data_IF_447218153270
#
_entry.id   IF_447218153270
#
_cell.length_a   1.000
_cell.length_b   1.000
_cell.length_c   1.000
_cell.angle_alpha   90.00
_cell.angle_beta   90.00
_cell.angle_gamma   90.00
#
_symmetry.space_group_name_H-M   'P 1'
#
loop_
_entity.id
_entity.type
_entity.pdbx_description
1 polymer ?
#
# COMPACT_ATOMS: atom_id res chain seq x y z
N UNK A 1 2.58 -7.81 6.63
CA UNK A 1 2.82 -7.68 5.31
C UNK A 1 2.13 -7.54 4.51
N UNK A 2 2.46 -6.92 2.96
CA UNK A 2 1.44 -6.47 2.24
C UNK A 2 2.13 -7.76 0.71
N UNK A 3 1.05 -7.48 0.14
CA UNK A 3 1.32 -8.20 -1.21
C UNK A 3 0.75 -7.34 -2.60
N UNK A 4 1.73 -7.01 -3.34
CA UNK A 4 0.90 -5.67 -4.13
C UNK A 4 1.53 -6.35 -6.02
N UNK A 5 0.16 -5.99 -6.51
CA UNK A 5 0.80 -6.35 -7.77
C UNK A 5 0.80 -4.87 -8.87
N UNK A 6 0.72 -5.19 -9.85
CA UNK A 6 1.40 -4.63 -11.23
C UNK A 6 -0.14 -3.97 -11.44
N UNK A 7 0.00 -3.08 -12.14
CA UNK A 7 -0.89 -2.37 -13.14
C UNK A 7 -1.76 -3.74 -14.72
N UNK A 8 -0.85 -4.48 -14.71
CA UNK A 8 -1.06 -5.84 -15.53
C UNK A 8 -2.64 -6.43 -14.98
N UNK A 9 -2.65 -6.16 -13.54
CA UNK A 9 -3.66 -6.80 -12.78
C UNK A 9 -5.04 -6.09 -12.68
N UNK A 10 -4.78 -5.35 -12.91
CA UNK A 10 -5.90 -3.99 -12.77
C UNK A 10 -7.06 -4.41 -13.77
N UNK A 11 -8.50 -4.34 -13.74
CA UNK A 11 -9.36 -4.35 -15.03
C UNK A 11 -8.86 -3.40 -15.73
N UNK A 12 -8.60 -3.96 -16.84
CA UNK A 12 -8.44 -3.27 -18.40
C UNK A 12 -9.26 -3.49 -19.34
N UNK A 13 -10.43 -4.25 -19.63
CA UNK A 13 -11.48 -4.43 -20.49
C UNK A 13 -12.07 -4.13 -21.35
N UNK A 14 -12.16 -2.44 -20.50
CA UNK A 14 -12.74 -1.38 -20.96
C UNK A 14 -11.49 0.13 -21.33
N UNK A 15 -10.42 -0.68 -21.15
CA UNK A 15 -9.89 1.10 -21.67
C UNK A 15 -9.78 0.81 -23.48
N UNK A 16 -9.23 1.41 -23.85
CA UNK A 16 -8.31 1.53 -25.00
C UNK A 16 -6.89 1.50 -24.94
N UNK A 17 -6.13 0.67 -25.82
CA UNK A 17 -4.64 0.74 -25.90
C UNK A 17 -4.15 2.19 -25.16
N UNK A 18 -4.07 2.92 -25.71
CA UNK A 18 -3.75 4.42 -25.69
C UNK A 18 -4.19 4.90 -24.35
N UNK A 19 -5.20 4.65 -23.70
CA UNK A 19 -5.81 4.90 -22.32
C UNK A 19 -4.43 3.82 -21.59
N UNK A 20 -4.36 2.40 -21.45
CA UNK A 20 -3.56 1.56 -20.77
C UNK A 20 -2.60 1.92 -20.56
N UNK A 21 -1.60 2.28 -21.86
CA UNK A 21 -0.40 2.86 -21.61
C UNK A 21 -0.34 4.55 -20.87
N UNK A 22 -1.25 4.91 -21.22
CA UNK A 22 -1.17 6.30 -20.01
C UNK A 22 -1.53 5.99 -18.42
N UNK A 23 -2.51 5.30 -18.26
CA UNK A 23 -2.81 4.58 -16.85
C UNK A 23 -2.07 3.99 -16.28
N UNK A 24 -1.30 3.13 -16.68
CA UNK A 24 0.60 2.42 -16.52
C UNK A 24 1.41 3.28 -16.16
N UNK A 25 1.28 4.32 -16.96
CA UNK A 25 2.71 5.24 -16.18
C UNK A 25 2.47 6.12 -15.33
N UNK A 26 0.70 6.76 -15.03
CA UNK A 26 0.25 6.73 -13.67
C UNK A 26 0.79 6.27 -12.70
N UNK A 27 0.03 4.67 -12.84
CA UNK A 27 -0.15 3.66 -12.21
C UNK A 27 1.13 3.16 -11.60
N UNK A 28 2.26 3.16 -12.21
CA UNK A 28 3.57 2.96 -12.07
C UNK A 28 4.36 3.79 -11.70
N UNK A 29 3.86 5.23 -12.04
CA UNK A 29 5.36 6.32 -11.85
C UNK A 29 5.90 6.68 -10.37
N UNK A 30 7.33 6.84 -10.45
CA UNK A 30 8.05 6.47 -9.32
C UNK A 30 9.29 8.03 -9.68
N UNK A 31 8.54 8.99 -9.39
CA UNK A 31 9.53 10.88 -9.67
C UNK A 31 9.57 10.00 -11.16
N UNK A 32 9.37 10.13 -12.12
CA UNK A 32 10.13 9.49 -13.66
C UNK A 32 9.09 10.30 -14.35
N UNK A 33 9.87 11.39 -15.49
CA UNK A 33 9.41 11.75 -16.41
C UNK A 33 7.78 10.66 -17.05
N UNK A 34 6.71 11.45 -17.33
CA UNK A 34 5.88 11.16 -17.77
C UNK A 34 5.86 11.47 -19.07
N UNK A 35 5.35 10.16 -20.14
CA UNK A 35 5.63 10.70 -21.79
C UNK A 35 4.14 10.43 -22.12
N UNK A 36 3.00 11.51 -22.17
CA UNK A 36 1.39 12.01 -22.50
C UNK A 36 1.76 12.85 -23.11
N UNK A 37 0.99 12.26 -24.08
CA UNK A 37 0.20 13.96 -25.29
C UNK A 37 -1.38 13.39 -25.21
N UNK A 38 -1.75 12.96 -24.22
CA UNK A 38 -3.27 12.93 -23.76
C UNK A 38 -3.78 14.42 -23.24
N UNK A 39 -4.78 14.35 -23.21
CA UNK A 39 -5.48 15.67 -22.90
C UNK A 39 -5.27 15.50 -21.16
N UNK A 40 -5.78 16.62 -20.62
CA UNK A 40 -5.30 17.60 -18.84
C UNK A 40 -6.99 16.84 -18.17
N UNK A 41 -7.19 15.72 -18.20
CA UNK A 41 -8.44 15.53 -17.55
C UNK A 41 -8.57 14.38 -16.69
N UNK A 42 -8.75 14.92 -15.35
CA UNK A 42 -8.42 13.69 -14.44
C UNK A 42 -10.27 13.17 -14.79
N UNK A 43 -9.99 11.81 -14.42
CA UNK A 43 -10.97 10.98 -14.76
C UNK A 43 -11.99 11.35 -13.22
N UNK A 44 -13.45 10.85 -13.81
CA UNK A 44 -14.68 11.53 -12.68
C UNK A 44 -13.77 10.48 -11.59
N UNK A 45 -13.59 11.68 -10.01
CA UNK A 45 -13.05 10.82 -8.82
C UNK A 45 -11.77 10.38 -8.70
N UNK A 46 -11.12 11.16 -9.50
CA UNK A 46 -9.34 10.94 -9.46
C UNK A 46 -8.80 9.16 -10.00
N UNK A 47 -7.68 9.67 -9.93
CA UNK A 47 -6.78 8.31 -10.33
C UNK A 47 -6.95 7.27 -9.18
N UNK A 48 -6.65 8.01 -8.38
CA UNK A 48 -7.20 6.81 -6.78
C UNK A 48 -8.30 6.18 -7.14
N UNK A 49 -9.31 6.81 -7.08
CA UNK A 49 -10.84 6.29 -7.00
C UNK A 49 -10.88 5.18 -8.22
N UNK A 50 -10.08 5.27 -9.51
CA UNK A 50 -9.96 4.68 -10.75
C UNK A 50 -9.43 3.50 -10.60
N UNK A 51 -8.23 3.65 -9.90
CA UNK A 51 -7.37 1.99 -9.54
C UNK A 51 -8.47 1.86 -8.41
N UNK A 52 -8.43 1.90 -7.90
CA UNK A 52 -9.27 1.14 -6.14
C UNK A 52 -10.61 0.45 -6.98
N UNK A 53 -11.49 0.74 -8.16
CA UNK A 53 -12.19 0.04 -8.67
C UNK A 53 -11.64 -0.70 -9.64
N UNK A 54 -10.89 -0.85 -10.24
CA UNK A 54 -10.33 -1.78 -11.18
C UNK A 54 -9.17 -2.76 -10.88
N UNK A 55 -8.97 -2.52 -9.27
CA UNK A 55 -8.43 -3.15 -8.44
C UNK A 55 -9.37 -4.44 -8.12
N UNK A 56 -8.75 -5.42 -8.53
CA UNK A 56 -9.89 -6.95 -8.35
C UNK A 56 -9.54 -7.39 -6.44
N UNK A 57 -10.25 -8.46 -6.25
CA UNK A 57 -10.57 -8.80 -4.99
C UNK A 57 -9.18 -9.85 -4.97
N UNK A 58 -8.83 -9.73 -3.39
CA UNK A 58 -7.89 -11.06 -3.09
C UNK A 58 -7.90 -12.01 -3.12
N UNK A 59 -9.12 -12.86 -2.93
CA UNK A 59 -9.47 -14.09 -3.18
C UNK A 59 -9.58 -14.55 -5.25
N UNK A 60 -9.36 -13.42 -5.91
CA UNK A 60 -8.96 -13.56 -7.37
C UNK A 60 -7.38 -13.17 -7.66
N UNK A 61 -6.40 -13.19 -6.40
CA UNK A 61 -5.26 -13.33 -6.61
C UNK A 61 -4.29 -14.12 -5.88
N UNK A 62 -4.51 -14.82 -4.44
CA UNK A 62 -4.20 -15.80 -3.97
C UNK A 62 -5.75 -16.75 -3.92
N UNK A 63 -5.17 -18.10 -3.30
CA UNK A 63 -5.79 -19.16 -2.86
C UNK A 63 -5.52 -20.08 -2.12
N UNK A 64 -5.96 -21.26 -1.73
CA UNK A 64 -5.63 -22.20 -0.73
C UNK A 64 -5.02 -21.56 0.54
N UNK A 65 -6.00 -20.46 0.87
CA UNK A 65 -5.41 -19.52 2.24
C UNK A 65 -5.92 -20.50 3.27
N UNK A 66 -5.15 -20.49 4.46
CA UNK A 66 -5.04 -21.38 5.74
C UNK A 66 -4.44 -20.42 6.66
N UNK A 67 -4.95 -20.73 8.35
CA UNK A 67 -4.58 -20.17 9.16
C UNK A 67 -4.65 -21.24 10.18
N UNK A 68 -3.33 -21.87 10.55
CA UNK A 68 -3.10 -22.76 11.86
C UNK A 68 -3.27 -24.06 11.34
N UNK A 69 -3.58 -24.17 9.60
CA UNK A 69 -4.09 -25.58 9.26
C UNK A 69 -5.73 -25.36 8.95
N UNK A 70 -6.12 -24.33 9.67
CA UNK A 70 -7.99 -24.42 9.24
C UNK A 70 -7.61 -23.25 7.97
N UNK A 71 -9.16 -23.92 6.96
CA UNK A 71 -9.16 -23.13 5.83
C UNK A 71 -9.33 -22.14 5.77
N UNK A 72 -9.67 -20.90 5.50
CA UNK A 72 -10.29 -19.45 5.61
C UNK A 72 -10.33 -19.05 4.04
N UNK A 73 -11.80 -18.35 3.87
CA UNK A 73 -11.26 -17.09 2.57
C UNK A 73 -10.29 -16.55 2.42
N UNK A 74 -9.16 -15.95 1.24
CA UNK A 74 -8.91 -15.58 1.35
C UNK A 74 -9.13 -13.89 1.60
N UNK A 75 -10.29 -13.69 1.44
CA UNK A 75 -10.91 -11.72 1.51
C UNK A 75 -10.76 -11.82 3.12
N UNK A 76 -10.91 -12.89 3.82
CA UNK A 76 -11.15 -12.87 5.42
C UNK A 76 -9.73 -12.50 6.13
N UNK A 77 -8.31 -13.20 5.23
CA UNK A 77 -7.07 -12.75 5.39
C UNK A 77 -6.60 -11.88 5.01
N UNK A 78 -6.99 -11.31 3.97
CA UNK A 78 -6.35 -9.90 3.55
C UNK A 78 -7.16 -9.15 2.46
N UNK A 79 -7.09 -7.45 3.52
CA UNK A 79 -7.75 -6.58 3.32
C UNK A 79 -7.08 -5.98 1.82
N UNK A 80 -8.02 -6.17 0.40
CA UNK A 80 -7.63 -5.31 -0.41
C UNK A 80 -7.34 -3.56 -0.10
N UNK A 81 -6.45 -2.80 -0.40
CA UNK A 81 -6.22 -1.85 -0.41
C UNK A 81 -5.34 -1.04 -0.79
N UNK A 82 -5.40 0.34 -1.53
CA UNK A 82 -4.26 1.29 -2.43
C UNK A 82 -3.21 1.07 -1.66
N UNK A 83 -2.25 1.71 -1.73
CA UNK A 83 -1.01 1.49 -1.26
C UNK A 83 0.20 2.80 -2.07
N UNK A 84 0.90 3.50 -1.53
CA UNK A 84 2.36 4.33 -2.75
C UNK A 84 2.64 3.17 -3.65
N UNK A 85 2.64 1.77 -3.26
CA UNK A 85 3.70 0.71 -4.33
C UNK A 85 2.30 0.03 -5.08
N UNK A 86 1.21 0.18 -5.09
CA UNK A 86 0.15 0.23 -5.46
C UNK A 86 -1.05 -0.60 -5.03
N UNK A 87 -1.91 -1.58 -5.93
CA UNK A 87 -2.29 -2.23 -5.26
C UNK A 87 -2.41 -3.32 -4.44
N UNK A 88 -2.51 -3.63 -3.49
CA UNK A 88 -2.18 -4.41 -2.85
C UNK A 88 -3.49 -5.02 -1.97
N UNK A 89 -2.71 -6.64 -1.30
CA UNK A 89 -3.46 -7.18 -0.46
C UNK A 89 -2.61 -7.59 1.10
N UNK A 90 -3.39 -6.91 1.75
CA UNK A 90 -2.60 -6.73 2.92
C UNK A 90 -3.28 -7.86 4.30
N UNK A 91 -2.37 -8.35 4.36
CA UNK A 91 -2.61 -9.98 6.03
C UNK A 91 -3.36 -8.78 6.86
N UNK A 92 -4.68 -9.06 7.57
CA UNK A 92 -5.53 -8.27 8.55
C UNK A 92 -4.56 -9.24 9.67
N UNK A 93 -3.49 -9.10 10.62
CA UNK A 93 -2.89 -9.43 11.69
C UNK A 93 -4.05 -9.66 13.08
N UNK A 94 -5.14 -9.01 13.23
CA UNK A 94 -6.53 -9.45 14.28
C UNK A 94 -6.55 -10.64 14.14
N UNK A 95 -6.86 -10.93 13.23
CA UNK A 95 -7.39 -12.45 12.64
C UNK A 95 -6.37 -13.39 12.80
N UNK A 96 -5.23 -13.36 12.94
CA UNK A 96 -4.39 -14.33 13.51
C UNK A 96 -3.95 -14.11 15.50
N UNK A 97 -4.99 -13.41 15.76
CA UNK A 97 -4.89 -13.27 17.43
C UNK A 97 -6.05 -13.68 17.86
N UNK A 98 -5.65 -14.77 18.15
CA UNK A 98 -6.26 -16.10 18.96
C UNK A 98 -5.20 -17.27 19.79
N UNK A 99 -6.11 -17.26 20.77
CA UNK A 99 -4.96 -17.63 22.28
C UNK A 99 -3.32 -18.22 22.18
N UNK A 100 -3.12 -18.49 21.29
CA UNK A 100 -1.57 -19.27 21.02
C UNK A 100 -0.66 -18.17 20.42
N UNK A 101 0.21 -18.02 21.08
CA UNK A 101 1.61 -16.75 20.59
C UNK A 101 2.36 -17.19 19.24
N UNK A 102 1.86 -18.56 18.34
CA UNK A 102 2.46 -18.64 17.27
C UNK A 102 1.59 -19.15 16.23
N UNK A 103 0.84 -18.44 15.29
CA UNK A 103 0.02 -19.45 13.85
C UNK A 103 0.85 -19.11 12.78
N UNK A 104 1.12 -20.08 12.03
CA UNK A 104 1.22 -20.46 10.75
C UNK A 104 0.03 -19.59 9.43
N UNK A 105 0.37 -18.76 8.91
CA UNK A 105 -0.05 -18.60 7.74
C UNK A 105 -0.16 -19.04 6.47
N UNK A 106 -0.32 -19.75 5.84
CA UNK A 106 -0.34 -20.30 4.00
C UNK A 106 -1.30 -19.71 2.79
N UNK A 107 -0.97 -19.60 1.89
CA UNK A 107 -1.57 -19.40 0.56
C UNK A 107 -0.59 -19.43 -0.36
N UNK A 108 -1.32 -19.29 -1.69
CA UNK A 108 -0.81 -19.64 -2.70
C UNK A 108 -0.90 -18.32 -3.83
N UNK A 109 -0.09 -17.34 -4.14
CA UNK A 109 -0.63 -16.75 -5.32
C UNK A 109 -1.11 -17.13 -6.67
N UNK A 110 -1.79 -16.67 -7.84
CA UNK A 110 -2.31 -17.08 -8.73
C UNK A 110 -1.83 -16.48 -9.79
N UNK A 111 -1.32 -15.01 -9.52
CA UNK A 111 -1.25 -13.72 -10.05
C UNK A 111 0.47 -13.67 -10.07
N UNK A 112 1.52 -13.45 -11.26
CA UNK A 112 2.51 -13.22 -11.38
C UNK A 112 3.16 -12.45 -12.48
N UNK A 113 3.84 -11.02 -12.06
CA UNK A 113 4.69 -11.38 -10.68
C UNK A 113 3.75 -10.50 -9.50
N UNK A 114 4.62 -10.82 -8.49
CA UNK A 114 3.61 -10.39 -7.00
C UNK A 114 5.07 -9.76 -6.53
N UNK A 115 4.54 -8.71 -5.93
CA UNK A 115 5.83 -8.09 -5.17
C UNK A 115 5.06 -8.43 -3.76
N UNK A 116 5.95 -8.88 -2.64
CA UNK A 116 5.95 -8.20 -1.56
C UNK A 116 6.25 -7.45 -0.52
N UNK A 117 5.84 -7.20 0.48
CA UNK A 117 6.81 -6.07 1.53
C UNK A 117 6.22 -6.51 2.47
N UNK A 118 7.41 -6.79 3.65
CA UNK A 118 7.57 -6.92 5.22
C UNK A 118 7.16 -5.43 5.31
N UNK A 119 5.97 -5.17 5.63
CA UNK A 119 5.78 -4.08 6.79
C UNK A 119 5.65 -4.30 8.02
N UNK A 120 5.93 -3.24 9.02
CA UNK A 120 5.56 -3.13 10.56
C UNK A 120 4.34 -3.25 10.72
N UNK A 121 3.40 -3.51 12.06
CA UNK A 121 2.32 -3.47 12.30
C UNK A 121 1.58 -1.34 12.80
N UNK A 122 2.69 -1.05 12.45
CA UNK A 122 2.40 0.79 12.09
C UNK A 122 2.09 1.69 10.82
N UNK A 123 0.79 0.49 10.54
CA UNK A 123 -0.17 1.13 9.34
C UNK A 123 0.18 1.77 8.36
N UNK A 124 1.34 2.09 8.10
CA UNK A 124 1.96 2.62 6.86
C UNK A 124 2.53 2.09 6.31
N UNK A 125 2.27 1.98 4.79
CA UNK A 125 2.51 1.96 3.37
C UNK A 125 3.98 1.85 3.21
N UNK A 126 4.62 0.92 2.46
CA UNK A 126 5.75 0.72 2.01
C UNK A 126 6.10 2.09 1.06
N UNK A 127 7.29 3.23 1.12
CA UNK A 127 7.13 4.27 0.67
C UNK A 127 7.60 3.98 -1.05
N UNK A 128 7.04 4.73 -1.88
CA UNK A 128 7.19 4.29 -3.29
C UNK A 128 8.18 3.92 -3.94
N UNK A 129 9.24 4.09 -3.57
CA UNK A 129 10.49 3.89 -3.67
C UNK A 129 11.39 2.77 -3.09
N UNK A 130 10.59 2.28 -2.24
CA UNK A 130 10.94 1.12 -1.61
C UNK A 130 11.01 -0.76 -2.47
N UNK A 131 12.35 -1.09 -2.46
CA UNK A 131 12.21 -2.39 -3.14
C UNK A 131 11.55 -3.47 -2.13
N UNK A 132 10.84 -4.45 -3.28
CA UNK A 132 10.03 -5.45 -2.68
C UNK A 132 11.34 -6.32 -1.96
N UNK A 133 10.68 -6.81 -0.96
CA UNK A 133 11.12 -7.78 0.01
C UNK A 133 11.58 -9.06 -0.65
N UNK A 134 10.29 -9.57 -1.57
CA UNK A 134 10.39 -10.60 -2.19
C UNK A 134 9.52 -10.24 -3.65
N UNK A 135 10.24 -10.82 -4.97
CA UNK A 135 9.30 -10.81 -5.93
C UNK A 135 8.86 -12.13 -6.53
N UNK A 136 7.60 -12.52 -6.42
CA UNK A 136 7.40 -14.19 -6.59
C UNK A 136 7.03 -13.98 -8.40
N UNK A 137 7.57 -14.68 -8.95
CA UNK A 137 7.41 -14.82 -10.68
C UNK A 137 7.50 -16.51 -11.16
N UNK A 138 6.81 -16.81 -10.32
CA UNK A 138 6.56 -18.58 -10.57
C UNK A 138 6.00 -19.30 -9.28
N UNK A 139 5.27 -20.14 -9.79
CA UNK A 139 4.02 -20.70 -9.08
C UNK A 139 4.42 -21.18 -7.11
N UNK A 140 4.37 -20.37 -6.45
CA UNK A 140 4.87 -20.77 -5.40
C UNK A 140 3.96 -20.70 -3.80
N UNK A 141 3.83 -21.78 -3.02
CA UNK A 141 3.04 -21.51 -1.54
C UNK A 141 3.82 -20.95 -0.89
N UNK A 142 3.74 -19.93 -0.13
CA UNK A 142 3.96 -18.96 0.72
C UNK A 142 3.61 -19.29 2.24
N UNK A 143 4.96 -19.78 3.06
CA UNK A 143 4.49 -19.92 4.33
C UNK A 143 4.59 -19.13 5.38
N UNK A 144 4.08 -18.60 6.16
CA UNK A 144 4.68 -17.41 7.25
C UNK A 144 4.22 -17.98 8.38
N UNK A 145 5.17 -17.79 9.48
CA UNK A 145 5.25 -18.21 11.07
C UNK A 145 5.37 -16.80 11.59
N UNK A 146 4.44 -16.37 11.99
CA UNK A 146 4.37 -14.98 12.66
C UNK A 146 4.15 -14.92 14.30
N UNK A 147 5.58 -14.19 15.14
CA UNK A 147 5.41 -14.23 16.46
C UNK A 147 5.32 -13.27 16.56
N UNK A 148 3.80 -12.45 17.47
CA UNK A 148 3.51 -11.19 18.18
C UNK A 148 3.98 -10.90 19.16
N UNK A 149 4.27 -9.81 19.84
CA UNK A 149 4.49 -8.92 21.29
C UNK A 149 3.50 -8.13 21.38
N UNK A 150 2.34 -8.47 22.25
CA UNK A 150 1.68 -7.27 22.44
C UNK A 150 2.01 -6.73 23.88
N UNK A 151 1.85 -5.54 24.02
CA UNK A 151 1.92 -4.41 25.25
C UNK A 151 0.60 -4.62 26.44
N UNK A 152 0.72 -5.23 27.46
CA UNK A 152 -0.39 -5.30 27.61
C UNK A 152 -0.92 -4.08 28.63
N UNK A 153 -2.49 -3.70 29.30
CA UNK A 153 -3.15 -2.62 29.95
C UNK A 153 -2.09 -2.21 30.92
N UNK A 154 -1.39 -3.36 31.73
CA UNK A 154 -0.68 -3.19 32.91
C UNK A 154 -0.04 -2.34 32.80
N UNK A 155 0.51 -2.05 31.66
CA UNK A 155 1.99 -1.06 31.29
C UNK A 155 1.85 -0.14 30.96
N UNK A 156 0.51 0.52 31.44
CA UNK A 156 -0.11 1.82 31.27
C UNK A 156 0.38 2.50 33.01
N UNK A 157 0.87 1.88 33.86
CA UNK A 157 1.29 2.14 35.12
C UNK A 157 2.72 3.08 34.97
N UNK A 158 3.62 2.02 34.02
CA UNK A 158 4.64 2.43 33.77
C UNK A 158 4.73 4.24 33.05
N UNK A 159 5.51 5.19 33.63
CA UNK A 159 5.67 6.19 32.60
C UNK A 159 6.16 6.41 31.13
N UNK A 160 6.22 6.83 30.01
CA UNK A 160 6.30 6.46 28.39
C UNK A 160 7.91 6.11 28.75
N UNK A 161 9.02 6.82 29.30
CA UNK A 161 10.03 6.58 29.54
C UNK A 161 10.67 5.58 30.23
N UNK A 162 9.96 4.90 31.22
CA UNK A 162 10.29 3.81 31.90
C UNK A 162 9.72 2.59 31.02
N UNK A 163 8.60 2.51 30.27
CA UNK A 163 8.36 1.56 29.13
C UNK A 163 8.80 1.66 27.66
N UNK A 164 9.39 2.23 27.48
CA UNK A 164 9.88 2.82 25.85
C UNK A 164 9.12 2.79 24.71
N UNK A 165 8.12 2.47 25.18
CA UNK A 165 6.94 2.36 23.90
C UNK A 165 5.44 3.21 23.81
N UNK A 166 4.87 3.83 22.83
CA UNK A 166 3.77 4.26 22.71
C UNK A 166 1.94 3.39 22.25
N UNK A 167 1.37 3.37 23.23
CA UNK A 167 0.15 3.18 22.90
C UNK A 167 -1.02 3.46 21.23
N UNK A 168 -1.36 3.23 21.32
CA UNK A 168 -1.83 3.84 19.88
C UNK A 168 -3.04 4.53 20.19
N UNK A 169 -3.27 5.39 21.22
CA UNK A 169 -4.18 6.08 21.96
C UNK A 169 -3.54 7.09 22.59
N UNK A 170 -2.19 7.58 22.67
CA UNK A 170 -1.93 8.14 23.13
C UNK A 170 -0.90 9.55 22.32
N UNK A 171 -0.68 8.83 21.19
CA UNK A 171 0.19 9.71 19.92
C UNK A 171 0.09 8.92 18.75
N UNK A 172 0.39 9.92 17.60
CA UNK A 172 0.31 9.86 16.40
C UNK A 172 1.94 8.99 16.18
N UNK A 173 1.69 8.12 15.56
CA UNK A 173 2.98 7.10 15.16
C UNK A 173 3.94 7.95 14.35
N UNK A 174 5.50 7.39 15.16
CA UNK A 174 6.33 8.88 14.13
C UNK A 174 6.11 8.42 12.54
N UNK A 175 5.58 7.42 12.42
CA UNK A 175 5.26 6.66 10.79
C UNK A 175 3.98 7.42 10.05
N UNK A 176 3.37 7.88 10.67
CA UNK A 176 1.53 8.72 10.61
C UNK A 176 2.72 10.45 10.50
N UNK A 177 3.72 10.77 11.53
CA UNK A 177 3.94 12.07 11.30
C UNK A 177 4.51 12.02 9.93
N UNK A 178 5.38 11.03 9.64
CA UNK A 178 6.49 11.19 8.32
C UNK A 178 5.72 11.03 6.96
N UNK A 179 4.65 10.70 7.03
CA UNK A 179 3.52 10.83 5.91
C UNK A 179 3.17 12.17 5.87
N UNK A 180 2.13 12.46 7.07
CA UNK A 180 1.89 13.32 7.08
C UNK A 180 2.75 15.03 6.74
N UNK A 181 3.81 14.56 7.36
CA UNK A 181 4.79 15.93 6.79
C UNK A 181 5.28 15.70 5.21
N UNK A 182 5.35 14.64 4.92
CA UNK A 182 5.50 14.42 3.19
C UNK A 182 4.73 15.10 2.63
N UNK A 183 3.30 15.09 2.69
CA UNK A 183 1.86 15.47 2.25
C UNK A 183 1.45 16.97 2.34
N UNK A 184 1.79 17.62 3.24
CA UNK A 184 2.15 18.98 3.57
C UNK A 184 3.33 19.78 2.65
N UNK A 185 4.86 19.20 2.53
CA UNK A 185 5.66 19.36 2.27
C UNK A 185 5.41 19.32 0.19
N UNK A 186 4.67 18.43 -0.18
CA UNK A 186 4.26 18.01 -1.43
C UNK A 186 3.27 19.10 -1.80
N UNK A 187 1.95 19.30 -1.33
CA UNK A 187 0.71 20.31 -1.06
C UNK A 187 1.87 22.23 -1.07
N UNK A 188 2.54 22.26 0.07
CA UNK A 188 3.58 23.54 -0.17
C UNK A 188 3.95 23.64 -1.20
N UNK A 189 4.24 22.62 -2.24
CA UNK A 189 5.18 23.29 -3.01
C UNK A 189 4.87 23.30 -4.31
N UNK A 190 3.86 21.88 -5.21
CA UNK A 190 2.57 21.78 -5.94
C UNK A 190 1.33 21.76 -5.69
N UNK A 191 0.81 22.03 -4.71
CA UNK A 191 -0.49 22.47 -4.52
C UNK A 191 -1.71 21.29 -4.74
N UNK A 192 -0.88 20.01 -5.05
CA UNK A 192 -1.85 18.94 -5.24
C UNK A 192 -0.78 17.80 -4.63
N UNK A 193 -1.08 16.57 -4.58
CA UNK A 193 -0.86 15.17 -4.11
C UNK A 193 -1.07 14.55 -5.02
N UNK A 194 0.16 13.28 -5.57
CA UNK A 194 0.42 11.94 -6.67
C UNK A 194 -1.20 11.50 -6.03
N UNK A 195 -2.23 10.52 -6.71
CA UNK A 195 -2.88 9.69 -6.24
C UNK A 195 -2.98 8.59 -5.08
N UNK A 196 -1.56 8.27 -5.34
CA UNK A 196 -1.61 6.96 -4.04
C UNK A 196 -1.29 8.08 -2.82
N UNK A 197 -0.90 9.34 -2.34
CA UNK A 197 -0.82 9.93 -1.34
C UNK A 197 -1.97 11.23 -1.08
N UNK A 198 -2.96 11.49 -2.30
CA UNK A 198 -3.93 12.02 -2.33
C UNK A 198 -5.48 11.14 -1.32
N UNK A 199 -6.14 11.96 -0.62
CA UNK A 199 -7.50 11.72 0.06
C UNK A 199 -8.82 12.35 -0.31
N UNK A 200 -9.96 12.21 0.19
CA UNK A 200 -11.11 12.67 -0.48
C UNK A 200 -11.13 14.10 0.17
N UNK A 201 -10.44 14.52 1.50
CA UNK A 201 -10.08 16.07 1.26
C UNK A 201 -8.98 16.89 0.65
N UNK A 202 -7.95 16.51 0.05
CA UNK A 202 -6.95 17.06 -0.48
C UNK A 202 -6.83 16.90 -1.98
N UNK A 203 -6.80 17.72 -2.85
CA UNK A 203 -6.65 17.56 -4.00
C UNK A 203 -5.49 16.31 -4.85
N UNK A 204 -6.02 16.05 -6.02
CA UNK A 204 -5.52 15.15 -6.51
C UNK A 204 -4.55 15.46 -7.65
N UNK A 205 -3.22 15.30 -8.33
CA UNK A 205 -2.75 15.75 -9.04
C UNK A 205 -3.20 15.49 -10.31
N UNK A 206 -3.19 16.57 -11.40
CA UNK A 206 -3.48 16.24 -12.94
C UNK A 206 -2.70 15.79 -13.34
N UNK A 207 -2.60 15.30 -14.58
CA UNK A 207 -1.36 15.09 -15.49
C UNK A 207 -0.22 15.76 -15.62
N UNK A 208 -0.99 17.55 -16.07
CA UNK A 208 0.25 18.18 -16.41
C UNK A 208 0.73 18.44 -14.94
N UNK A 209 0.03 18.43 -13.16
CA UNK A 209 1.17 18.92 -12.27
C UNK A 209 2.24 17.99 -12.13
N UNK A 210 1.89 16.47 -12.31
CA UNK A 210 3.23 15.71 -12.18
C UNK A 210 4.55 16.33 -12.32
N UNK A 211 4.50 17.54 -13.75
CA UNK A 211 5.80 17.94 -14.24
C UNK A 211 6.51 18.90 -12.79
N UNK A 212 5.61 19.39 -11.87
CA UNK A 212 6.05 19.86 -10.95
C UNK A 212 6.50 18.55 -9.84
N UNK A 213 6.00 17.48 -9.58
CA UNK A 213 6.75 16.77 -8.85
C UNK A 213 7.65 16.22 -9.00
N UNK A 214 7.62 16.24 -10.40
CA UNK A 214 9.56 15.30 -11.59
C UNK A 214 10.13 16.56 -11.18
N UNK A 215 10.34 17.45 -11.00
CA UNK A 215 10.61 19.11 -10.96
C UNK A 215 11.41 19.09 -9.76
N UNK A 216 10.80 19.05 -8.37
CA UNK A 216 11.16 19.12 -7.25
C UNK A 216 11.49 17.51 -7.10
N UNK A 217 11.93 16.54 -7.24
CA UNK A 217 11.74 14.95 -6.90
C UNK A 217 12.87 15.27 -5.59
N UNK A 218 13.75 15.87 -5.74
CA UNK A 218 15.64 15.36 -4.74
C UNK A 218 14.28 16.50 -3.61
N UNK A 219 13.71 17.28 -3.64
CA UNK A 219 13.38 17.58 -2.45
C UNK A 219 11.87 16.91 -2.26
N UNK A 220 11.06 16.47 -2.44
CA UNK A 220 9.97 15.77 -2.05
C UNK A 220 9.98 14.51 -2.02
N UNK A 221 11.24 13.54 -2.49
CA UNK A 221 11.16 12.22 -2.39
C UNK A 221 11.13 11.83 -1.36
N UNK A 222 12.56 12.62 -0.27
CA UNK A 222 12.93 11.84 1.28
C UNK A 222 11.95 13.31 2.24
N UNK A 223 11.52 12.95 3.30
CA UNK A 223 11.17 13.42 4.42
C UNK A 223 12.67 13.94 5.29
N UNK A 224 13.11 15.34 5.22
CA UNK A 224 14.07 16.08 5.83
C UNK A 224 13.65 16.23 7.42
#
# INVERSE_FOLDING_TARGET
MMLCVNWTFLNQTELSEDEKVFYEQIYEWNWKPINTTKGNNIPDGGYKTTFEQRTPSCDTIYRNCMVGGDRILCDDLFVKELSPVGACCRLILSKLNTDRPSKSVTFEPISYPIRSYIVGDLGLYPPRNRQPTFTFTIPIQVHLDMKMTQSTASLRLLTRRQRGCIFSDEEETLDCCILRCQKRKILGICGCLPWFLASSEEPECSIQQYSCLIQHADRLQHPK
#
